data_IF_554873008049
#
_entry.id   IF_554873008049
#
_cell.length_a   1.000
_cell.length_b   1.000
_cell.length_c   1.000
_cell.angle_alpha   90.00
_cell.angle_beta   90.00
_cell.angle_gamma   90.00
#
_symmetry.space_group_name_H-M   'P 1'
#
loop_
_entity.id
_entity.type
_entity.pdbx_description
1 polymer ?
#
# COMPACT_ATOMS: atom_id res chain seq x y z
N UNK A 1 44.72 12.42 -65.03
CA UNK A 1 42.81 12.33 -65.21
C UNK A 1 43.08 11.81 -63.41
N UNK A 2 42.85 12.86 -62.46
CA UNK A 2 42.34 12.20 -60.95
C UNK A 2 40.99 12.52 -60.72
N UNK A 3 40.48 11.29 -59.86
CA UNK A 3 39.61 11.18 -59.44
C UNK A 3 39.35 12.14 -57.91
N UNK A 4 38.46 12.76 -57.94
CA UNK A 4 38.08 13.30 -56.50
C UNK A 4 37.46 11.96 -55.52
N UNK A 5 38.36 11.75 -53.95
CA UNK A 5 38.03 11.13 -53.03
C UNK A 5 36.57 11.71 -52.29
N UNK A 6 35.46 11.76 -52.81
CA UNK A 6 33.99 12.03 -51.80
C UNK A 6 33.98 11.34 -50.35
N UNK A 7 35.01 12.44 -49.06
CA UNK A 7 34.58 11.80 -48.15
C UNK A 7 33.14 12.06 -47.51
N UNK A 8 32.70 11.17 -47.33
CA UNK A 8 31.27 10.55 -46.59
C UNK A 8 31.70 10.90 -45.04
N UNK A 9 31.21 12.05 -44.59
CA UNK A 9 31.03 12.59 -43.05
C UNK A 9 29.92 11.67 -43.12
N UNK A 10 29.79 10.71 -42.02
CA UNK A 10 28.43 9.91 -40.98
C UNK A 10 28.42 10.78 -39.84
N UNK A 11 27.43 11.46 -39.86
CA UNK A 11 27.09 12.53 -38.56
C UNK A 11 26.10 11.32 -37.85
N UNK A 12 26.75 10.93 -36.66
CA UNK A 12 26.18 9.58 -35.78
C UNK A 12 25.52 10.97 -34.69
N UNK A 13 24.55 10.98 -34.94
CA UNK A 13 23.17 11.55 -34.10
C UNK A 13 23.15 11.07 -32.98
N UNK A 14 23.62 11.22 -31.73
CA UNK A 14 23.36 10.61 -30.28
C UNK A 14 22.05 11.16 -29.99
N UNK A 15 21.14 10.54 -29.96
CA UNK A 15 20.25 10.73 -29.24
C UNK A 15 19.92 10.22 -27.96
N UNK A 16 20.35 11.65 -26.90
CA UNK A 16 20.50 11.41 -25.57
C UNK A 16 18.87 11.04 -25.26
N UNK A 17 18.59 9.76 -24.81
CA UNK A 17 17.59 9.99 -24.12
C UNK A 17 17.72 9.85 -22.79
N UNK A 18 16.52 10.76 -22.42
CA UNK A 18 16.44 11.08 -20.56
C UNK A 18 16.11 10.25 -19.98
N UNK A 19 17.13 9.60 -19.29
CA UNK A 19 17.01 8.38 -18.64
C UNK A 19 16.38 8.80 -17.29
N UNK A 20 14.58 8.86 -17.22
CA UNK A 20 14.47 8.95 -16.03
C UNK A 20 14.33 8.58 -14.95
N UNK A 21 14.95 9.11 -14.05
CA UNK A 21 15.49 7.97 -12.79
C UNK A 21 14.13 8.00 -11.89
N UNK A 22 13.65 7.01 -12.08
CA UNK A 22 12.26 6.74 -10.67
C UNK A 22 12.76 6.53 -9.39
N UNK A 23 12.90 6.99 -8.70
CA UNK A 23 13.49 7.13 -7.30
C UNK A 23 12.68 6.51 -6.55
N UNK A 24 12.90 4.97 -6.22
CA UNK A 24 12.30 3.98 -5.41
C UNK A 24 12.40 4.20 -3.56
N UNK A 25 11.73 4.11 -3.16
CA UNK A 25 12.18 4.43 -1.26
C UNK A 25 11.42 3.66 -0.72
N UNK A 26 12.16 2.60 -0.42
CA UNK A 26 11.43 1.34 0.62
C UNK A 26 11.21 1.89 1.94
N UNK A 27 9.58 1.29 2.10
CA UNK A 27 9.04 1.51 3.85
C UNK A 27 9.79 0.98 4.79
N UNK A 28 10.10 1.65 5.93
CA UNK A 28 10.47 1.31 7.51
C UNK A 28 10.00 0.40 8.09
N UNK A 29 10.03 -0.87 8.09
CA UNK A 29 9.43 -1.66 8.79
C UNK A 29 9.29 -1.44 10.44
N UNK A 30 10.42 -1.10 10.76
CA UNK A 30 10.45 -0.62 12.51
C UNK A 30 9.54 0.49 12.30
N UNK A 31 9.54 0.91 11.58
CA UNK A 31 8.82 2.87 12.34
C UNK A 31 7.58 2.88 11.43
N UNK A 32 6.93 1.15 11.10
CA UNK A 32 5.43 1.29 10.29
C UNK A 32 4.58 0.46 11.17
N UNK A 33 3.78 0.62 11.28
CA UNK A 33 2.13 -0.33 11.66
C UNK A 33 1.16 0.06 10.69
N UNK A 34 0.53 -1.15 10.70
CA UNK A 34 -1.05 -1.38 9.95
C UNK A 34 -1.86 -2.04 11.37
N UNK A 35 -3.06 -1.12 11.62
CA UNK A 35 -3.87 -1.68 12.52
C UNK A 35 -5.13 -1.73 12.25
N UNK A 36 -5.86 -2.89 12.70
CA UNK A 36 -7.65 -2.93 12.14
C UNK A 36 -7.86 -3.30 13.62
N UNK A 37 -9.35 -2.41 12.96
CA UNK A 37 -10.39 -2.31 14.14
C UNK A 37 -11.92 -2.95 13.85
N UNK A 38 -11.92 -4.53 14.25
CA UNK A 38 -12.94 -4.89 13.99
C UNK A 38 -14.25 -4.73 15.12
N UNK A 39 -15.56 -4.83 14.84
CA UNK A 39 -16.82 -4.82 15.64
C UNK A 39 -17.44 -5.76 15.42
N UNK A 40 -18.41 -6.43 16.32
CA UNK A 40 -19.80 -7.07 16.85
C UNK A 40 -20.48 -6.10 17.71
N UNK A 41 -21.58 -6.40 17.82
CA UNK A 41 -22.27 -5.61 18.83
C UNK A 41 -22.47 -6.33 20.18
N UNK A 42 -21.13 -7.45 20.35
CA UNK A 42 -21.30 -7.42 21.94
C UNK A 42 -20.11 -6.92 22.27
N UNK A 43 -18.62 -6.86 21.52
CA UNK A 43 -17.30 -6.52 21.58
C UNK A 43 -16.82 -6.10 20.86
N UNK A 44 -15.67 -5.30 20.84
CA UNK A 44 -14.76 -4.60 20.03
C UNK A 44 -13.34 -4.69 20.06
N UNK A 45 -12.70 -5.10 19.00
CA UNK A 45 -11.23 -5.45 19.24
C UNK A 45 -10.55 -4.94 17.99
N UNK A 46 -8.94 -5.22 18.23
CA UNK A 46 -7.92 -5.14 17.16
C UNK A 46 -6.89 -5.76 17.28
N UNK A 47 -6.51 -5.75 15.83
CA UNK A 47 -5.11 -6.21 15.55
C UNK A 47 -3.90 -5.23 15.05
N UNK A 48 -2.86 -5.52 15.27
CA UNK A 48 -1.64 -5.07 15.01
C UNK A 48 -0.78 -5.38 13.85
N UNK A 49 -0.48 -5.39 12.91
CA UNK A 49 0.94 -5.75 12.15
C UNK A 49 1.96 -4.95 11.76
N UNK A 50 2.53 -4.93 12.92
CA UNK A 50 4.28 -4.23 13.10
C UNK A 50 5.13 -4.49 11.73
N UNK A 51 4.81 -5.20 10.93
CA UNK A 51 5.94 -5.87 10.30
C UNK A 51 5.55 -5.24 8.56
N UNK A 52 5.11 -4.49 8.24
CA UNK A 52 4.79 -4.12 6.73
C UNK A 52 5.60 -4.08 5.95
N UNK A 53 5.43 -4.79 4.89
CA UNK A 53 6.39 -4.00 3.84
C UNK A 53 5.73 -3.01 2.78
N UNK A 54 6.77 -2.09 1.89
CA UNK A 54 6.11 -1.23 0.74
C UNK A 54 7.48 -0.81 -0.14
N UNK A 55 6.86 0.23 -0.71
CA UNK A 55 7.69 1.15 -1.72
C UNK A 55 6.83 1.91 -2.58
N UNK A 56 7.31 3.12 -2.01
CA UNK A 56 6.78 4.29 -2.60
C UNK A 56 7.70 5.00 -3.68
N UNK A 57 7.29 5.09 -4.98
CA UNK A 57 8.20 6.08 -6.17
C UNK A 57 7.34 7.25 -6.47
N UNK A 58 8.49 8.29 -6.55
CA UNK A 58 8.66 9.41 -7.18
C UNK A 58 9.03 9.51 -8.37
N UNK A 59 7.87 10.73 -9.51
CA UNK A 59 8.44 11.21 -10.26
C UNK A 59 8.68 12.51 -10.43
N UNK A 60 9.87 13.41 -10.45
CA UNK A 60 10.14 14.33 -11.03
C UNK A 60 9.91 14.74 -9.35
N UNK A 61 10.43 14.20 -8.01
CA UNK A 61 10.02 14.23 -7.03
C UNK A 61 8.70 14.52 -6.19
N UNK A 62 7.54 13.89 -7.30
CA UNK A 62 6.70 13.72 -7.14
C UNK A 62 6.33 12.20 -6.61
N UNK A 63 5.36 11.84 -5.32
CA UNK A 63 4.56 10.55 -5.66
C UNK A 63 3.64 10.49 -6.25
N UNK A 64 4.21 8.77 -7.12
CA UNK A 64 3.22 8.84 -8.38
C UNK A 64 2.44 7.40 -8.16
N UNK A 65 3.56 6.82 -7.28
CA UNK A 65 2.98 5.12 -7.19
C UNK A 65 3.13 5.16 -5.73
N UNK A 66 2.37 3.82 -4.93
CA UNK A 66 2.48 3.45 -3.98
C UNK A 66 1.92 1.23 -3.99
N UNK A 67 3.10 0.94 -3.78
CA UNK A 67 2.58 -0.72 -3.23
C UNK A 67 2.75 -1.19 -1.18
N UNK A 68 1.42 -1.28 -0.71
CA UNK A 68 1.96 -1.78 0.38
C UNK A 68 1.47 -3.06 0.50
N UNK A 69 2.27 -3.63 1.63
CA UNK A 69 1.14 -5.52 2.01
C UNK A 69 1.82 -5.77 3.07
N UNK A 70 1.20 -6.48 4.03
CA UNK A 70 1.19 -7.40 5.08
C UNK A 70 0.96 -8.45 5.25
N UNK A 71 1.57 -9.27 5.67
CA UNK A 71 1.00 -10.68 5.91
C UNK A 71 0.17 -10.85 6.92
N UNK A 72 -0.97 -12.10 6.43
CA UNK A 72 -2.10 -11.83 7.54
C UNK A 72 -1.47 -12.89 8.87
N UNK A 73 -0.62 -13.44 8.55
CA UNK A 73 -0.40 -14.08 10.07
C UNK A 73 0.41 -13.25 11.13
N UNK A 74 1.01 -12.10 10.63
CA UNK A 74 2.30 -11.14 11.22
C UNK A 74 0.77 -9.65 11.99
N UNK A 75 -0.04 -10.54 11.53
CA UNK A 75 -1.70 -9.37 12.72
C UNK A 75 -1.98 -10.27 14.11
N UNK A 76 -1.65 -9.36 15.42
CA UNK A 76 -1.16 -9.58 16.61
C UNK A 76 -2.78 -9.38 16.89
N UNK A 77 -3.94 -10.14 17.39
CA UNK A 77 -5.48 -9.60 17.91
C UNK A 77 -5.11 -9.43 19.47
N UNK A 78 -4.01 -9.95 19.94
CA UNK A 78 -3.82 -10.48 21.68
C UNK A 78 -4.97 -11.55 22.02
N UNK A 79 -5.05 -12.23 20.91
CA UNK A 79 -5.70 -13.52 21.06
C UNK A 79 -5.70 -14.64 19.81
N UNK A 80 -4.83 -16.01 19.95
CA UNK A 80 -4.59 -16.90 19.42
C UNK A 80 -5.51 -17.69 19.01
N UNK A 81 -6.53 -17.47 19.54
CA UNK A 81 -7.73 -18.34 18.93
C UNK A 81 -8.55 -16.86 17.55
N UNK A 82 -8.19 -15.99 17.81
CA UNK A 82 -8.76 -14.66 17.41
C UNK A 82 -8.33 -14.89 16.19
N UNK A 83 -7.12 -14.87 15.96
CA UNK A 83 -5.91 -14.87 14.98
C UNK A 83 -6.04 -16.49 14.09
N UNK A 84 -6.35 -17.10 15.15
CA UNK A 84 -6.68 -18.69 14.09
C UNK A 84 -7.72 -18.82 13.18
N UNK A 85 -8.91 -17.55 14.13
CA UNK A 85 -10.02 -17.40 13.44
C UNK A 85 -9.52 -16.34 11.93
N UNK A 86 -9.24 -15.92 12.18
CA UNK A 86 -8.71 -14.48 10.81
C UNK A 86 -8.09 -15.83 9.52
N UNK A 87 -7.39 -15.97 10.04
CA UNK A 87 -6.41 -16.89 8.74
C UNK A 87 -7.60 -17.64 8.13
N UNK A 88 -8.37 -18.34 8.93
CA UNK A 88 -9.03 -19.15 8.55
C UNK A 88 -10.30 -18.13 7.36
N UNK A 89 -10.95 -17.42 8.00
CA UNK A 89 -11.98 -16.61 7.01
C UNK A 89 -11.48 -16.33 6.37
N UNK A 90 -10.19 -15.45 6.14
CA UNK A 90 -9.18 -14.61 4.94
C UNK A 90 -8.37 -16.03 3.66
N UNK A 91 -8.68 -16.84 4.07
CA UNK A 91 -8.10 -18.56 3.48
C UNK A 91 -6.46 -17.90 3.43
N UNK A 92 -5.74 -17.71 4.47
CA UNK A 92 -4.63 -17.78 4.38
C UNK A 92 -3.48 -18.05 3.65
N UNK A 93 -3.92 -19.81 4.12
CA UNK A 93 -3.40 -20.83 3.15
C UNK A 93 -3.19 -20.50 1.42
N UNK A 94 -4.32 -19.86 1.03
CA UNK A 94 -3.95 -19.24 -0.29
C UNK A 94 -3.87 -18.02 -0.81
N UNK A 95 -4.21 -17.03 0.39
CA UNK A 95 -3.53 -15.71 0.16
C UNK A 95 -2.98 -15.26 1.33
N UNK A 96 -1.83 -15.31 1.52
CA UNK A 96 -1.28 -15.44 2.34
C UNK A 96 -1.08 -13.58 3.21
N UNK A 97 -1.25 -12.50 1.76
CA UNK A 97 -0.99 -11.02 2.18
C UNK A 97 -2.83 -10.41 2.40
N UNK A 98 -2.59 -9.57 2.40
CA UNK A 98 -3.13 -8.41 2.20
C UNK A 98 -2.42 -7.42 1.49
N UNK A 99 -2.72 -6.68 0.75
CA UNK A 99 -1.78 -6.10 -0.43
C UNK A 99 -2.78 -4.82 -0.56
N UNK A 100 -1.91 -3.49 -0.98
CA UNK A 100 -2.94 -2.27 -1.48
C UNK A 100 -1.50 -1.69 -2.61
N UNK A 101 -2.08 -1.68 -3.73
CA UNK A 101 -1.30 -0.73 -5.09
C UNK A 101 -2.37 0.26 -5.51
N UNK A 102 -1.56 1.39 -5.81
CA UNK A 102 -2.00 2.43 -6.24
C UNK A 102 -1.26 2.94 -7.59
N UNK A 103 -1.61 4.03 -8.48
CA UNK A 103 -0.83 4.89 -9.45
C UNK A 103 -1.53 6.44 -9.43
N UNK A 104 -2.04 6.75 -8.82
CA UNK A 104 -3.27 7.66 -8.68
C UNK A 104 -3.01 8.45 -7.24
N UNK A 105 -1.45 9.02 -6.96
CA UNK A 105 -1.51 10.12 -6.03
C UNK A 105 -1.32 11.35 -5.95
N UNK A 106 -2.25 12.12 -5.28
CA UNK A 106 -2.31 13.68 -5.14
C UNK A 106 -1.53 14.04 -4.53
N UNK A 107 -0.43 14.73 -4.12
CA UNK A 107 -0.11 15.69 -3.16
C UNK A 107 -1.53 17.03 -3.17
N UNK A 108 -1.96 17.35 -2.30
CA UNK A 108 -2.79 18.33 -1.87
C UNK A 108 -2.14 18.97 -0.79
N UNK A 109 -2.73 20.93 -0.38
CA UNK A 109 -2.43 21.55 0.63
C UNK A 109 -2.90 20.77 1.92
N UNK A 110 -1.98 21.53 2.80
CA UNK A 110 -1.52 21.08 4.08
C UNK A 110 -1.32 19.78 4.36
N UNK A 111 -0.42 19.37 4.14
CA UNK A 111 0.55 18.46 4.38
C UNK A 111 -0.92 16.85 4.20
N UNK A 112 -1.22 16.72 2.66
CA UNK A 112 -2.53 15.76 3.15
C UNK A 112 -2.15 15.14 1.50
N UNK A 113 -2.35 14.22 1.04
CA UNK A 113 -2.21 13.35 0.30
C UNK A 113 -3.60 12.48 -0.46
N UNK A 114 -4.05 12.58 -1.60
CA UNK A 114 -5.24 11.86 -1.97
C UNK A 114 -4.33 10.80 -2.47
N UNK A 115 -5.29 9.36 -2.18
CA UNK A 115 -4.57 8.30 -2.85
C UNK A 115 -5.85 6.98 -3.29
N UNK A 116 -6.15 6.77 -4.71
CA UNK A 116 -6.82 5.86 -5.37
C UNK A 116 -6.22 5.13 -5.70
N UNK A 117 -6.45 3.67 -4.78
CA UNK A 117 -5.92 2.83 -5.33
C UNK A 117 -7.05 1.41 -5.18
N UNK A 118 -5.82 -0.29 -5.00
CA UNK A 118 -7.15 -0.84 -4.85
C UNK A 118 -6.55 -1.82 -3.99
N UNK A 119 -7.78 -2.33 -2.79
CA UNK A 119 -6.81 -3.38 -1.99
C UNK A 119 -7.39 -4.81 -2.71
N UNK A 120 -6.05 -5.86 -2.38
CA UNK A 120 -6.50 -7.32 -2.63
C UNK A 120 -6.39 -7.90 -1.33
N UNK A 121 -7.48 -8.74 -1.01
CA UNK A 121 -7.40 -9.28 0.50
C UNK A 121 -8.43 -10.63 -0.10
N UNK A 122 -7.58 -11.53 -0.09
CA UNK A 122 -8.29 -13.25 -0.14
C UNK A 122 -9.05 -13.27 -1.58
N UNK A 123 -7.99 -12.51 -2.68
CA UNK A 123 -8.37 -12.54 -3.84
C UNK A 123 -9.59 -11.93 -4.26
N UNK A 124 -9.85 -10.81 -3.50
CA UNK A 124 -11.16 -9.92 -3.79
C UNK A 124 -10.44 -8.63 -3.77
N UNK A 125 -10.69 -8.01 -5.29
CA UNK A 125 -10.37 -6.43 -5.04
C UNK A 125 -11.32 -5.49 -5.12
N UNK A 126 -11.07 -4.67 -4.06
CA UNK A 126 -11.99 -3.34 -3.41
C UNK A 126 -11.09 -2.10 -3.58
N UNK A 127 -11.52 -1.14 -4.42
CA UNK A 127 -11.12 0.01 -4.44
C UNK A 127 -11.20 0.79 -3.53
N UNK A 128 -10.08 1.27 -3.59
CA UNK A 128 -10.47 2.82 -2.00
C UNK A 128 -9.51 3.96 -1.96
N UNK A 129 -10.29 5.15 -1.83
CA UNK A 129 -9.91 6.08 -2.19
C UNK A 129 -9.95 6.73 -0.59
N UNK A 130 -8.65 7.48 -0.24
CA UNK A 130 -8.26 8.01 0.99
C UNK A 130 -7.62 9.10 1.04
N UNK A 131 -7.92 9.93 1.60
CA UNK A 131 -7.23 11.50 1.82
C UNK A 131 -6.55 10.75 3.03
N UNK A 132 -5.13 10.83 3.28
CA UNK A 132 -4.08 10.95 4.48
C UNK A 132 -3.27 12.06 4.45
N UNK A 133 -2.85 11.66 6.02
CA UNK A 133 -1.54 13.15 6.11
C UNK A 133 -0.32 12.73 5.43
N UNK A 134 0.61 13.30 4.99
CA UNK A 134 1.51 13.20 3.78
C UNK A 134 2.70 14.18 4.94
N UNK A 135 3.67 13.48 5.06
CA UNK A 135 4.66 14.69 6.00
C UNK A 135 6.24 14.07 5.31
N UNK A 136 7.08 15.14 4.89
CA UNK A 136 8.40 15.13 4.29
C UNK A 136 9.23 15.62 4.95
N UNK A 137 10.50 14.59 5.24
CA UNK A 137 11.30 15.04 6.52
C UNK A 137 12.98 15.10 5.68
N UNK A 138 13.40 15.52 6.32
CA UNK A 138 15.10 14.67 5.94
C UNK A 138 15.30 13.74 5.85
N UNK A 139 15.06 13.21 6.94
CA UNK A 139 14.92 11.32 7.08
C UNK A 139 13.54 10.40 5.72
N UNK A 140 12.81 11.32 5.28
CA UNK A 140 12.12 10.17 4.96
C UNK A 140 10.46 10.94 4.46
N UNK A 141 9.64 10.19 4.29
CA UNK A 141 8.21 10.42 4.21
C UNK A 141 7.64 9.92 5.09
N UNK A 142 6.53 10.57 5.88
CA UNK A 142 5.16 9.59 6.55
C UNK A 142 3.88 9.81 5.96
N UNK A 143 3.54 8.96 5.82
CA UNK A 143 1.95 8.62 5.66
C UNK A 143 1.42 8.26 6.79
N UNK A 144 0.57 8.53 6.94
CA UNK A 144 -0.58 8.23 8.44
C UNK A 144 -2.09 8.26 8.29
N UNK A 145 -3.20 8.11 9.12
CA UNK A 145 -4.17 7.94 8.92
C UNK A 145 -5.33 6.90 8.90
N UNK A 146 -6.39 7.01 8.79
CA UNK A 146 -7.66 6.19 9.03
C UNK A 146 -8.09 6.23 7.77
N UNK A 147 -9.15 5.05 7.59
CA UNK A 147 -10.12 4.66 6.22
C UNK A 147 -10.86 3.70 6.74
N UNK A 148 -12.22 3.31 6.25
CA UNK A 148 -12.50 2.14 6.50
C UNK A 148 -12.31 1.14 5.08
N UNK A 149 -12.68 0.10 5.14
CA UNK A 149 -11.97 -0.84 4.13
C UNK A 149 -13.31 -1.95 4.42
N UNK A 150 -14.29 -1.57 3.59
CA UNK A 150 -15.56 -2.37 3.29
C UNK A 150 -16.00 -3.84 2.77
N UNK A 151 -15.89 -4.67 3.38
CA UNK A 151 -15.90 -6.58 2.70
C UNK A 151 -17.10 -6.46 2.48
N UNK A 152 -18.34 -5.96 2.57
CA UNK A 152 -19.67 -5.91 2.05
C UNK A 152 -19.76 -6.56 0.41
N UNK A 153 -19.20 -6.20 -0.16
CA UNK A 153 -18.88 -5.98 -1.80
C UNK A 153 -18.30 -7.74 -1.73
N UNK A 154 -17.39 -8.19 -0.87
CA UNK A 154 -16.50 -9.32 -1.13
C UNK A 154 -17.65 -10.43 -0.57
N UNK A 155 -17.15 -11.93 -1.12
CA UNK A 155 -17.78 -13.00 -0.64
C UNK A 155 -17.32 -13.61 0.42
N UNK A 156 -16.59 -12.96 1.45
CA UNK A 156 -15.86 -13.30 2.67
C UNK A 156 -16.71 -13.66 3.45
N UNK A 157 -17.04 -14.60 4.39
CA UNK A 157 -17.99 -15.03 4.38
C UNK A 157 -17.84 -14.44 6.17
N UNK A 158 -18.40 -13.39 6.65
CA UNK A 158 -17.81 -12.78 8.48
C UNK A 158 -18.09 -13.89 9.24
N UNK A 159 -17.89 -13.86 10.50
CA UNK A 159 -18.17 -15.16 10.97
C UNK A 159 -19.78 -14.22 12.08
N UNK A 160 -20.59 -15.35 12.54
CA UNK A 160 -21.91 -14.82 13.67
C UNK A 160 -21.75 -15.36 15.40
N UNK A 161 -21.72 -14.19 15.81
CA UNK A 161 -22.40 -14.66 16.91
C UNK A 161 -23.67 -13.94 18.14
N UNK A 162 -24.09 -15.25 18.32
CA UNK A 162 -25.43 -14.60 18.87
C UNK A 162 -26.41 -14.50 17.51
N UNK A 163 -26.42 -15.44 16.08
CA UNK A 163 -27.12 -15.27 15.10
C UNK A 163 -26.87 -13.63 14.61
N UNK A 164 -26.16 -12.55 15.12
CA UNK A 164 -25.60 -11.04 14.51
C UNK A 164 -24.10 -11.45 13.42
N UNK A 165 -23.82 -10.95 12.40
CA UNK A 165 -22.16 -10.71 11.99
C UNK A 165 -21.67 -10.40 12.62
N UNK A 166 -20.31 -10.08 12.13
CA UNK A 166 -19.12 -8.60 12.75
C UNK A 166 -19.83 -8.19 11.75
N UNK A 167 -19.59 -6.79 11.84
CA UNK A 167 -19.90 -5.77 10.45
C UNK A 167 -18.65 -5.30 9.80
N UNK A 168 -19.39 -5.52 8.92
CA UNK A 168 -18.19 -5.29 6.92
C UNK A 168 -17.44 -4.21 7.11
N UNK A 169 -17.74 -3.50 7.61
CA UNK A 169 -16.71 -1.82 7.68
C UNK A 169 -15.51 -2.23 8.96
N UNK A 170 -14.50 -2.31 8.36
CA UNK A 170 -13.26 -2.79 9.43
C UNK A 170 -12.75 -1.51 9.16
N UNK A 171 -12.39 -0.46 10.49
CA UNK A 171 -11.56 0.57 10.45
C UNK A 171 -9.84 0.48 10.31
N UNK A 172 -9.17 1.00 9.41
CA UNK A 172 -8.20 0.38 9.57
C UNK A 172 -7.02 1.70 9.84
N UNK A 173 -6.38 1.96 10.38
CA UNK A 173 -5.49 3.03 10.84
C UNK A 173 -3.75 2.43 10.55
N UNK A 174 -3.23 3.53 9.84
CA UNK A 174 -1.73 3.21 9.28
C UNK A 174 -0.95 4.19 9.75
N UNK A 175 0.55 3.94 9.75
CA UNK A 175 1.60 4.53 9.99
C UNK A 175 2.58 3.92 9.13
N UNK A 176 3.23 4.31 7.77
CA UNK A 176 4.20 4.54 6.93
C UNK A 176 5.01 4.67 7.12
N UNK A 177 6.22 4.46 7.07
CA UNK A 177 7.08 4.97 6.62
C UNK A 177 8.25 5.13 5.89
N UNK A 178 8.85 5.79 5.02
CA UNK A 178 9.61 5.39 3.96
C UNK A 178 10.79 6.29 4.39
N UNK A 179 12.09 5.61 4.37
CA UNK A 179 13.20 5.85 4.94
C UNK A 179 13.91 6.63 3.27
N UNK A 180 14.25 7.53 3.34
CA UNK A 180 15.70 8.25 2.17
C UNK A 180 16.90 7.62 2.65
N UNK A 181 17.29 7.08 1.49
CA UNK A 181 18.59 6.56 1.66
C UNK A 181 19.80 8.05 1.23
#
# INVERSE_FOLDING_TARGET
MTLPRSIIIFTFLFLTGSIFSQDRIMLDTEKSSIIYYAKHPAHKWSGVNNVPKGVIEFEENTPNRIAVKANLVDFDSKSANRDANALRIFNAIEFPEVSFYSEDLTLNKKDTISIIGEFNLSGYKIPQSVDLQYIESDTGYSIKGEFILDLSQTKIRLPRFLFKPIESQIRCEIQLFFTKN
#
